data_IF_120607464130
#
_entry.id   IF_120607464130
#
_cell.length_a   1.000
_cell.length_b   1.000
_cell.length_c   1.000
_cell.angle_alpha   90.00
_cell.angle_beta   90.00
_cell.angle_gamma   90.00
#
_symmetry.space_group_name_H-M   'P 1'
#
loop_
_entity.id
_entity.type
_entity.pdbx_description
1 polymer ?
#
# COMPACT_ATOMS: atom_id res chain seq x y z
N UNK A 1 34.26 23.24 -14.70
CA UNK A 1 33.27 22.00 -13.78
C UNK A 1 32.01 23.04 -13.57
N UNK A 2 31.19 22.39 -14.97
CA UNK A 2 29.99 23.03 -14.86
C UNK A 2 28.70 22.40 -14.35
N UNK A 3 28.41 22.47 -13.42
CA UNK A 3 27.08 22.46 -12.64
C UNK A 3 25.65 23.16 -13.23
N UNK A 4 25.12 22.87 -14.28
CA UNK A 4 23.34 23.41 -14.13
C UNK A 4 22.88 22.42 -14.13
N UNK A 5 21.33 22.47 -13.58
CA UNK A 5 20.30 22.14 -13.84
C UNK A 5 19.41 22.32 -12.80
N UNK A 6 18.59 23.13 -12.58
CA UNK A 6 16.96 23.56 -12.66
C UNK A 6 16.01 22.61 -12.69
N UNK A 7 15.05 22.99 -11.83
CA UNK A 7 13.49 23.54 -11.61
C UNK A 7 12.92 22.00 -12.23
N UNK A 8 12.72 21.37 -10.90
CA UNK A 8 11.57 20.54 -10.62
C UNK A 8 10.28 20.99 -11.24
N UNK A 9 9.75 20.19 -12.07
CA UNK A 9 8.27 20.41 -13.34
C UNK A 9 8.10 20.72 -14.33
N UNK A 10 7.97 20.75 -15.43
CA UNK A 10 6.24 20.53 -16.01
C UNK A 10 5.30 19.96 -16.21
N UNK A 11 3.85 20.05 -15.55
CA UNK A 11 3.17 19.75 -16.37
C UNK A 11 2.69 18.47 -17.02
N UNK A 12 1.93 17.65 -16.79
CA UNK A 12 1.19 16.69 -17.40
C UNK A 12 -0.06 17.60 -18.12
N UNK A 13 0.25 17.72 -19.42
CA UNK A 13 -0.69 18.03 -20.33
C UNK A 13 -0.05 17.46 -22.24
N UNK A 14 -1.26 16.59 -21.85
CA UNK A 14 -1.51 16.14 -23.66
C UNK A 14 -1.89 14.88 -23.45
N UNK A 15 -2.92 14.50 -23.79
CA UNK A 15 -3.91 12.98 -24.23
C UNK A 15 -3.06 12.73 -25.60
N UNK A 16 -2.10 11.83 -25.49
CA UNK A 16 -1.73 11.78 -27.06
C UNK A 16 -2.21 9.85 -27.18
N UNK A 17 -3.03 9.90 -28.02
CA UNK A 17 -3.67 8.79 -28.67
C UNK A 17 -2.47 7.65 -29.07
N UNK A 18 -2.22 6.69 -27.78
CA UNK A 18 -0.81 5.75 -28.50
C UNK A 18 -1.78 4.68 -29.48
N UNK A 19 -1.13 4.95 -30.80
CA UNK A 19 -1.40 3.40 -32.10
C UNK A 19 -0.97 2.68 -31.42
N UNK A 20 -1.70 1.40 -31.64
CA UNK A 20 -1.20 0.18 -31.08
C UNK A 20 -0.12 -1.03 -31.96
N UNK A 21 0.52 -1.06 -30.99
CA UNK A 21 2.32 -1.38 -31.22
C UNK A 21 1.90 -2.63 -30.72
N UNK A 22 1.84 -3.54 -32.28
CA UNK A 22 1.90 -4.78 -32.18
C UNK A 22 3.07 -5.70 -31.57
N UNK A 23 3.76 -5.32 -31.02
CA UNK A 23 5.42 -5.88 -30.26
C UNK A 23 5.60 -5.46 -28.76
N UNK A 24 4.67 -4.79 -28.29
CA UNK A 24 4.58 -4.49 -26.98
C UNK A 24 4.41 -5.79 -25.81
N UNK A 25 3.47 -6.70 -26.58
CA UNK A 25 2.74 -7.84 -25.59
C UNK A 25 3.70 -8.69 -24.07
N UNK A 26 4.78 -9.04 -25.56
CA UNK A 26 6.19 -9.92 -24.93
C UNK A 26 7.08 -9.29 -24.22
N UNK A 27 7.32 -8.30 -24.44
CA UNK A 27 7.85 -7.33 -23.32
C UNK A 27 7.10 -6.65 -21.72
N UNK A 28 6.12 -6.42 -21.88
CA UNK A 28 4.79 -6.54 -20.80
C UNK A 28 4.70 -7.21 -20.35
N UNK A 29 4.51 -8.43 -20.82
CA UNK A 29 4.43 -9.68 -19.85
C UNK A 29 5.61 -10.00 -19.36
N UNK A 30 7.10 -9.91 -19.58
CA UNK A 30 8.16 -9.87 -19.06
C UNK A 30 8.49 -9.05 -17.99
N UNK A 31 8.17 -8.04 -17.94
CA UNK A 31 8.04 -7.12 -17.13
C UNK A 31 7.20 -7.29 -16.10
N UNK A 32 6.01 -8.16 -16.34
CA UNK A 32 4.69 -8.31 -15.39
C UNK A 32 5.38 -9.48 -15.00
N UNK A 33 5.88 -10.39 -15.16
CA UNK A 33 6.69 -11.47 -14.56
C UNK A 33 7.90 -11.00 -13.69
N UNK A 34 8.33 -10.48 -14.02
CA UNK A 34 9.79 -10.04 -13.26
C UNK A 34 8.54 -9.03 -11.88
N UNK A 35 7.72 -8.28 -12.28
CA UNK A 35 7.22 -7.41 -11.14
C UNK A 35 6.63 -8.05 -10.15
N UNK A 36 5.97 -9.56 -10.64
CA UNK A 36 5.26 -10.48 -10.13
C UNK A 36 6.03 -11.31 -8.87
N UNK A 37 7.47 -11.98 -9.90
CA UNK A 37 8.36 -12.60 -9.13
C UNK A 37 8.90 -11.82 -7.78
N UNK A 38 8.64 -10.57 -7.79
CA UNK A 38 9.33 -9.57 -6.92
C UNK A 38 8.08 -9.72 -5.75
N UNK A 39 7.35 -9.48 -6.02
CA UNK A 39 6.33 -9.72 -4.73
C UNK A 39 6.01 -11.02 -4.11
N UNK A 40 6.45 -10.46 -2.94
CA UNK A 40 6.56 -11.94 -1.53
C UNK A 40 5.53 -12.59 -1.84
N UNK A 41 4.34 -12.26 -2.11
CA UNK A 41 3.25 -12.89 -1.68
C UNK A 41 2.21 -12.98 -3.00
N UNK A 42 2.20 -13.31 -4.06
CA UNK A 42 1.08 -13.33 -5.11
C UNK A 42 -0.62 -13.74 -4.84
N UNK A 43 -0.37 -14.39 -3.51
CA UNK A 43 -2.04 -14.90 -3.21
C UNK A 43 -2.09 -14.32 -2.34
N UNK A 44 -2.01 -12.85 -1.92
CA UNK A 44 -2.25 -11.96 -0.46
C UNK A 44 -3.24 -11.57 -1.37
N UNK A 45 -4.57 -11.25 -0.68
CA UNK A 45 -6.06 -10.91 -0.84
C UNK A 45 -6.40 -10.20 0.53
N UNK A 46 -6.02 -8.34 -0.04
CA UNK A 46 -6.60 -7.93 1.35
C UNK A 46 -7.89 -8.41 2.23
N UNK A 47 -8.67 -8.49 0.95
CA UNK A 47 -10.39 -8.70 0.63
C UNK A 47 -9.91 -9.73 1.88
N UNK A 48 -9.64 -10.70 1.85
CA UNK A 48 -9.95 -12.04 2.68
C UNK A 48 -9.89 -11.90 4.25
N UNK A 49 -8.39 -10.74 4.55
CA UNK A 49 -8.54 -10.42 6.24
C UNK A 49 -9.65 -9.32 6.81
N UNK A 50 -9.42 -9.46 7.80
CA UNK A 50 -10.43 -8.36 8.19
C UNK A 50 -9.64 -7.42 8.41
N UNK A 51 -10.19 -6.08 8.72
CA UNK A 51 -9.72 -5.45 9.12
C UNK A 51 -8.83 -4.53 9.98
N UNK A 52 -7.60 -4.92 9.96
CA UNK A 52 -7.02 -4.59 11.49
C UNK A 52 -7.19 -3.53 12.14
N UNK A 53 -7.84 -2.97 11.73
CA UNK A 53 -8.41 -1.36 12.46
C UNK A 53 -10.15 -1.54 13.10
N UNK A 54 -10.19 -2.42 13.24
CA UNK A 54 -11.13 -2.56 14.12
C UNK A 54 -11.39 -4.08 15.25
N UNK A 55 -11.31 -3.82 16.36
CA UNK A 55 -11.17 -4.70 17.26
C UNK A 55 -11.62 -6.10 17.04
N UNK A 56 -10.73 -6.68 17.28
CA UNK A 56 -11.36 -8.20 17.06
C UNK A 56 -12.45 -9.16 17.61
N UNK A 57 -13.83 -8.59 17.93
CA UNK A 57 -14.74 -9.44 18.86
C UNK A 57 -14.75 -10.68 18.75
N UNK A 58 -14.92 -11.15 19.79
CA UNK A 58 -15.05 -13.05 19.52
C UNK A 58 -14.42 -13.72 19.53
N UNK A 59 -12.88 -12.97 19.70
CA UNK A 59 -12.15 -13.99 19.57
C UNK A 59 -11.08 -14.24 20.45
N UNK A 60 -11.12 -15.91 20.90
CA UNK A 60 -10.39 -16.35 22.33
C UNK A 60 -9.32 -16.08 22.22
N UNK A 61 -8.77 -15.83 23.51
CA UNK A 61 -7.49 -15.94 24.14
C UNK A 61 -6.02 -16.37 23.29
N UNK A 62 -6.34 -17.44 23.00
CA UNK A 62 -5.19 -18.11 22.40
C UNK A 62 -5.08 -17.91 21.01
N UNK A 63 -5.46 -16.67 20.32
CA UNK A 63 -5.47 -16.59 18.93
C UNK A 63 -4.35 -14.81 18.94
N UNK A 64 -4.12 -14.62 20.49
CA UNK A 64 -3.44 -13.30 20.61
C UNK A 64 -1.99 -14.06 20.98
N UNK A 65 -0.98 -13.21 20.39
CA UNK A 65 0.38 -13.65 20.90
C UNK A 65 0.52 -13.36 22.57
N UNK A 66 0.96 -14.19 23.04
CA UNK A 66 1.85 -14.30 24.73
C UNK A 66 1.67 -12.61 24.74
N UNK A 67 1.08 -11.90 25.93
CA UNK A 67 1.23 -10.44 26.55
C UNK A 67 -0.15 -9.95 25.91
N UNK A 68 -0.59 -10.08 25.04
CA UNK A 68 -1.55 -9.04 24.00
C UNK A 68 -2.96 -10.01 24.39
N UNK A 69 -3.58 -8.77 24.95
CA UNK A 69 -4.96 -8.88 25.66
C UNK A 69 -5.89 -8.28 24.45
N UNK A 70 -7.13 -8.59 24.48
CA UNK A 70 -8.33 -7.02 24.03
C UNK A 70 -7.89 -5.72 24.95
N UNK A 71 -7.73 -5.78 25.44
CA UNK A 71 -7.38 -4.64 26.73
C UNK A 71 -5.87 -3.47 25.71
N UNK A 72 -4.72 -4.49 25.72
CA UNK A 72 -3.93 -4.07 24.71
C UNK A 72 -4.51 -3.52 23.32
N UNK A 73 -5.00 -4.70 22.80
CA UNK A 73 -5.74 -4.17 21.12
C UNK A 73 -6.27 -3.24 21.17
N UNK A 74 -7.35 -2.73 22.10
CA UNK A 74 -8.10 -1.81 22.23
C UNK A 74 -7.60 -0.21 22.67
N UNK A 75 -6.24 0.04 23.48
CA UNK A 75 -5.20 1.13 23.04
C UNK A 75 -4.57 1.49 22.09
N UNK A 76 -4.20 0.42 21.36
CA UNK A 76 -3.51 0.43 20.32
C UNK A 76 -4.34 1.10 19.22
N UNK A 77 -5.48 0.80 19.29
CA UNK A 77 -6.78 1.22 17.97
C UNK A 77 -7.10 3.05 17.87
N UNK A 78 -7.12 3.20 19.62
CA UNK A 78 -7.09 4.40 20.10
C UNK A 78 -6.25 5.39 19.96
N UNK A 79 -4.94 4.70 19.81
CA UNK A 79 -3.49 5.93 19.49
C UNK A 79 -3.36 5.69 18.19
N UNK A 80 -3.62 4.97 17.19
CA UNK A 80 -3.76 5.35 15.71
C UNK A 80 -5.13 5.87 15.38
N UNK A 81 -6.42 5.73 15.95
CA UNK A 81 -7.22 6.74 15.12
C UNK A 81 -6.45 8.15 15.60
N UNK A 82 -5.99 8.53 16.80
CA UNK A 82 -5.90 9.85 17.21
C UNK A 82 -4.27 9.88 16.20
N UNK A 83 -3.52 9.13 15.52
CA UNK A 83 -2.68 9.66 14.45
C UNK A 83 -3.41 9.90 13.52
N UNK A 84 -4.12 9.33 12.81
CA UNK A 84 -4.72 9.64 11.68
C UNK A 84 -5.57 10.93 12.04
N UNK A 85 -5.95 11.29 12.75
CA UNK A 85 -6.98 12.72 13.09
C UNK A 85 -5.80 13.85 12.82
N UNK A 86 -4.68 13.52 13.66
CA UNK A 86 -4.09 14.48 13.34
C UNK A 86 -3.16 14.69 12.45
N UNK A 87 -2.88 13.48 11.31
CA UNK A 87 -2.50 13.35 10.01
C UNK A 87 -3.24 14.06 8.91
N UNK A 88 -4.30 14.09 9.69
CA UNK A 88 -5.74 14.60 8.33
C UNK A 88 -6.15 15.71 8.76
N UNK A 89 -5.44 16.27 9.86
CA UNK A 89 -5.38 18.10 10.95
C UNK A 89 -4.33 18.61 9.75
N UNK A 90 -3.10 18.19 9.71
CA UNK A 90 -2.04 18.42 8.85
C UNK A 90 -1.93 18.56 7.69
N UNK A 91 -2.59 17.99 6.94
CA UNK A 91 -2.65 17.96 5.25
C UNK A 91 -3.60 19.31 4.55
#
# INVERSE_FOLDING_TARGET
>A
MAGALLSSQPFFGAAETVPPAVGHSRRFREEQDRIMAKVADQSFSPKKYHDPLIPRLGVGSHFFNQGITLQTEREWLVKLEAVKELREQRS
#
